data_IF_974764071419
#
_entry.id   IF_974764071419
#
_cell.length_a   1.000
_cell.length_b   1.000
_cell.length_c   1.000
_cell.angle_alpha   90.00
_cell.angle_beta   90.00
_cell.angle_gamma   90.00
#
_symmetry.space_group_name_H-M   'P 1'
#
loop_
_entity.id
_entity.type
_entity.pdbx_description
1 polymer ?
#
# COMPACT_ATOMS: atom_id res chain seq x y z
N UNK A 1 -14.19 5.07 4.54
CA UNK A 1 -12.58 5.41 4.39
C UNK A 1 -11.87 4.56 5.54
N UNK A 2 -11.12 4.13 5.73
CA UNK A 2 -10.63 3.24 6.74
C UNK A 2 -8.91 3.72 6.93
N UNK A 3 -8.78 4.16 8.09
CA UNK A 3 -6.80 4.13 8.36
C UNK A 3 -6.25 2.90 9.55
N UNK A 4 -5.33 2.62 9.02
CA UNK A 4 -4.75 1.50 9.77
C UNK A 4 -3.03 1.92 9.77
N UNK A 5 -2.61 1.43 11.22
CA UNK A 5 -1.23 0.91 11.06
C UNK A 5 -1.08 -0.22 10.99
N UNK A 6 0.22 -0.91 9.93
CA UNK A 6 1.22 -1.90 10.37
C UNK A 6 2.49 -1.73 10.88
N UNK A 7 2.80 -1.94 12.21
CA UNK A 7 4.38 -2.12 12.22
C UNK A 7 5.00 -2.59 11.94
N UNK A 8 6.35 -2.69 11.44
CA UNK A 8 7.07 -3.58 11.39
C UNK A 8 7.23 -4.53 12.87
N UNK A 9 7.32 -5.79 12.33
CA UNK A 9 7.82 -6.50 13.48
C UNK A 9 7.39 -8.42 12.99
N UNK A 10 7.98 -9.18 13.76
CA UNK A 10 7.09 -10.73 13.34
C UNK A 10 5.94 -10.29 13.91
N UNK A 11 5.04 -11.04 12.57
CA UNK A 11 3.65 -11.05 12.12
C UNK A 11 2.96 -9.63 11.77
N UNK A 12 3.80 -8.99 10.98
CA UNK A 12 3.44 -8.06 10.22
C UNK A 12 2.50 -8.76 9.09
N UNK A 13 2.80 -9.71 8.35
CA UNK A 13 2.36 -10.30 7.39
C UNK A 13 0.46 -10.68 7.87
N UNK A 14 0.76 -11.57 9.06
CA UNK A 14 -0.51 -12.02 9.85
C UNK A 14 -1.60 -10.69 9.69
N UNK A 15 -1.20 -9.81 10.51
CA UNK A 15 -1.64 -8.32 10.74
C UNK A 15 -2.24 -7.67 9.25
N UNK A 16 -1.46 -7.95 8.55
CA UNK A 16 -1.76 -7.16 6.93
C UNK A 16 -2.95 -7.83 6.25
N UNK A 17 -2.83 -9.12 6.74
CA UNK A 17 -4.05 -10.07 6.18
C UNK A 17 -5.25 -9.85 6.69
N UNK A 18 -4.91 -9.78 7.97
CA UNK A 18 -6.26 -9.27 8.82
C UNK A 18 -7.07 -8.09 8.59
N UNK A 19 -6.03 -6.75 8.48
CA UNK A 19 -6.60 -5.61 7.85
C UNK A 19 -7.36 -5.76 6.55
N UNK A 20 -6.67 -6.28 5.30
CA UNK A 20 -7.37 -6.41 4.33
C UNK A 20 -8.89 -7.19 4.10
N UNK A 21 -8.56 -8.00 4.62
CA UNK A 21 -9.79 -9.02 5.00
C UNK A 21 -11.19 -8.09 6.00
N UNK A 22 -10.44 -7.26 6.89
CA UNK A 22 -11.59 -6.69 8.10
C UNK A 22 -12.32 -5.17 6.51
N UNK A 23 -10.55 -4.61 5.73
CA UNK A 23 -11.27 -3.44 5.10
C UNK A 23 -12.23 -3.71 3.49
N UNK A 24 -12.13 -5.09 3.30
CA UNK A 24 -12.45 -5.36 2.14
C UNK A 24 -14.15 -5.67 3.05
N UNK A 25 -14.41 -6.32 4.05
CA UNK A 25 -15.39 -6.67 4.01
C UNK A 25 -16.77 -5.22 4.66
N UNK A 26 -15.94 -4.30 4.82
CA UNK A 26 -16.52 -3.09 5.51
C UNK A 26 -16.49 -1.88 4.74
N UNK A 27 -15.93 -1.97 3.51
CA UNK A 27 -15.35 -0.40 2.91
C UNK A 27 -16.65 -1.14 1.62
N UNK A 28 -17.83 0.17 1.50
CA UNK A 28 -18.16 0.55 0.58
C UNK A 28 -17.71 0.33 -0.98
N UNK A 29 -18.27 0.02 -2.31
CA UNK A 29 -17.53 -0.17 -3.32
C UNK A 29 -16.97 1.40 -3.64
N UNK A 30 -15.66 1.82 -3.89
CA UNK A 30 -15.03 2.79 -4.22
C UNK A 30 -14.67 3.50 -2.68
N UNK A 31 -14.76 2.68 -1.45
CA UNK A 31 -14.18 3.18 -0.50
C UNK A 31 -12.60 2.82 -0.19
N UNK A 32 -12.56 3.73 0.17
CA UNK A 32 -10.66 3.84 0.66
C UNK A 32 -10.04 2.95 1.84
N UNK A 33 -9.18 2.66 1.56
CA UNK A 33 -7.72 1.97 2.66
C UNK A 33 -6.71 2.86 2.57
N UNK A 34 -6.46 3.03 3.71
CA UNK A 34 -5.10 4.06 4.31
C UNK A 34 -3.98 3.46 5.12
N UNK A 35 -3.01 2.81 4.74
CA UNK A 35 -2.42 1.74 5.73
C UNK A 35 -0.96 2.79 5.93
N UNK A 36 -0.55 3.16 6.89
CA UNK A 36 0.70 3.55 7.49
C UNK A 36 1.66 2.66 8.03
N UNK A 37 2.86 2.30 7.21
CA UNK A 37 4.16 1.13 7.19
C UNK A 37 5.68 1.99 7.80
N UNK A 38 6.16 1.93 8.32
CA UNK A 38 7.69 2.17 8.31
C UNK A 38 8.44 0.48 8.46
N UNK A 39 10.32 0.86 7.48
CA UNK A 39 10.67 -0.46 7.62
C UNK A 39 11.30 -0.16 9.39
N UNK A 40 11.66 -1.07 9.62
CA UNK A 40 12.30 -1.24 11.06
C UNK A 40 13.88 -2.19 11.28
N UNK A 41 15.23 -1.87 11.69
CA UNK A 41 16.00 -2.74 11.33
C UNK A 41 15.70 -3.74 13.04
N UNK A 42 15.70 -5.07 12.55
CA UNK A 42 15.84 -5.81 13.49
C UNK A 42 16.65 -7.20 13.58
N UNK A 43 17.04 -7.69 14.17
CA UNK A 43 18.67 -8.65 14.59
C UNK A 43 19.02 -8.52 13.20
N UNK A 44 19.46 -7.47 12.65
CA UNK A 44 20.33 -7.06 11.67
C UNK A 44 19.52 -7.13 10.30
N UNK A 45 18.27 -7.56 10.61
CA UNK A 45 18.11 -7.41 9.02
C UNK A 45 16.73 -6.14 8.77
N UNK A 46 16.98 -5.91 8.06
CA UNK A 46 15.83 -4.65 7.65
C UNK A 46 14.44 -5.18 7.25
N UNK A 47 13.52 -4.75 8.85
CA UNK A 47 12.25 -5.35 7.64
C UNK A 47 11.01 -4.59 7.52
N UNK A 48 10.61 -4.73 6.20
CA UNK A 48 9.73 -3.72 5.70
C UNK A 48 8.14 -4.44 5.33
N UNK A 49 6.81 -3.92 6.10
CA UNK A 49 5.63 -4.58 5.72
C UNK A 49 4.91 -3.92 4.66
N UNK A 50 5.51 -3.23 3.74
CA UNK A 50 5.02 -2.47 2.44
C UNK A 50 4.68 -3.78 1.41
N UNK A 51 5.76 -4.61 1.49
CA UNK A 51 5.55 -5.85 0.39
C UNK A 51 3.89 -6.55 0.67
N UNK A 52 3.82 -6.87 2.06
CA UNK A 52 2.92 -7.56 2.72
C UNK A 52 1.59 -7.55 2.97
N UNK A 53 1.60 -5.84 3.09
CA UNK A 53 0.12 -4.86 3.33
C UNK A 53 -0.22 -4.75 1.54
N UNK A 54 0.71 -4.36 0.89
CA UNK A 54 0.16 -4.55 -0.74
C UNK A 54 -0.56 -5.99 -1.18
N UNK A 55 0.66 -7.34 -0.79
CA UNK A 55 0.04 -8.86 -1.27
C UNK A 55 -1.78 -8.81 -0.56
N UNK A 56 -1.50 -8.45 0.37
CA UNK A 56 -2.61 -8.77 1.59
C UNK A 56 -3.74 -7.96 0.60
N UNK A 57 -4.04 -7.16 0.59
CA UNK A 57 -4.81 -6.15 -0.01
C UNK A 57 -5.10 -6.44 -1.52
N UNK A 58 -4.14 -7.07 -2.25
CA UNK A 58 -4.57 -7.37 -3.52
C UNK A 58 -5.48 -8.30 -3.37
N UNK A 59 -4.55 -9.70 -2.65
CA UNK A 59 -5.19 -10.93 -2.14
C UNK A 59 -6.55 -10.50 -2.31
N UNK A 60 -7.21 -9.52 -1.12
CA UNK A 60 -8.66 -8.96 -0.80
C UNK A 60 -9.25 -8.28 -1.86
N UNK A 61 -8.52 -8.27 -3.34
CA UNK A 61 -9.30 -7.70 -4.47
C UNK A 61 -9.48 -5.72 -4.23
N UNK A 62 -8.84 -5.42 -3.23
CA UNK A 62 -8.13 -4.01 -3.28
C UNK A 62 -7.59 -3.70 -3.98
N UNK A 63 -7.85 -2.38 -4.69
CA UNK A 63 -6.93 -1.51 -6.09
C UNK A 63 -6.13 -0.82 -5.27
N UNK A 64 -4.36 -1.16 -5.40
CA UNK A 64 -3.59 -0.20 -5.56
C UNK A 64 -3.20 1.19 -6.28
N UNK A 65 -3.57 1.92 -5.27
CA UNK A 65 -3.74 3.23 -6.29
C UNK A 65 -2.12 3.71 -5.94
N UNK A 66 -2.11 4.17 -4.67
CA UNK A 66 -0.85 5.02 -4.68
C UNK A 66 0.47 4.57 -3.22
N UNK A 67 1.57 4.78 -3.86
CA UNK A 67 2.51 4.74 -2.36
C UNK A 67 3.21 6.02 -2.26
N UNK A 68 2.88 6.81 -1.51
CA UNK A 68 3.39 7.87 -0.63
C UNK A 68 4.23 7.79 0.29
N UNK A 69 5.24 8.50 0.38
CA UNK A 69 6.59 8.63 1.01
C UNK A 69 6.89 9.73 1.77
N UNK A 70 6.72 9.61 3.47
CA UNK A 70 6.04 11.10 3.95
C UNK A 70 7.29 10.69 5.12
N UNK A 71 8.39 12.19 4.23
CA UNK A 71 9.65 12.00 5.13
C UNK A 71 9.46 12.87 6.76
N UNK A 72 9.92 12.12 7.50
CA UNK A 72 10.23 12.14 8.80
C UNK A 72 11.14 13.06 9.37
N UNK A 73 12.08 13.43 8.54
CA UNK A 73 13.56 14.15 8.62
C UNK A 73 13.32 15.75 8.17
N UNK A 74 14.31 16.50 7.87
CA UNK A 74 13.91 17.94 6.92
C UNK A 74 14.84 17.17 6.29
N UNK A 75 14.75 17.58 5.15
CA UNK A 75 15.30 17.30 3.48
C UNK A 75 16.73 17.58 3.15
N UNK A 76 17.11 18.45 4.12
CA UNK A 76 18.83 19.01 4.28
C UNK A 76 19.43 17.88 5.19
N UNK A 77 18.49 17.41 5.80
CA UNK A 77 19.46 15.83 7.07
C UNK A 77 19.71 15.05 5.69
N UNK A 78 18.72 14.70 5.24
CA UNK A 78 19.06 13.19 4.14
C UNK A 78 19.87 13.34 3.71
N UNK A 79 20.54 14.84 2.89
CA UNK A 79 21.59 14.76 2.47
C UNK A 79 22.92 14.48 2.53
N UNK A 80 22.73 14.44 4.27
CA UNK A 80 24.11 14.40 5.28
C UNK A 80 24.42 12.45 4.99
N UNK A 81 23.09 11.96 5.43
CA UNK A 81 23.68 10.63 5.30
C UNK A 81 23.79 9.82 4.65
N UNK A 82 24.39 10.70 3.27
CA UNK A 82 24.57 9.82 2.22
C UNK A 82 26.34 9.46 2.13
N UNK A 83 27.23 9.67 3.22
CA UNK A 83 27.83 9.93 3.47
C UNK A 83 28.33 7.87 3.60
N UNK A 84 29.24 7.41 3.04
CA UNK A 84 29.31 6.00 2.88
C UNK A 84 30.06 5.83 4.83
N UNK A 85 29.21 4.79 5.39
CA UNK A 85 30.73 4.31 6.82
C UNK A 85 31.45 3.90 6.32
N UNK A 86 33.02 4.88 7.29
CA UNK A 86 33.75 4.23 6.73
C UNK A 86 34.07 2.63 7.09
N UNK A 87 34.92 1.86 6.26
CA UNK A 87 34.60 0.83 5.62
C UNK A 87 35.03 -0.08 7.13
N UNK A 88 33.91 -1.18 7.09
CA UNK A 88 33.69 -1.89 8.37
C UNK A 88 32.55 -1.67 9.69
N UNK A 89 32.12 0.02 9.54
CA UNK A 89 31.25 0.64 10.35
C UNK A 89 30.28 -0.02 9.91
N UNK A 90 28.99 -0.78 10.81
CA UNK A 90 27.66 -1.11 10.35
C UNK A 90 26.98 0.22 9.92
N UNK A 91 25.92 -0.17 8.88
CA UNK A 91 24.80 0.39 8.34
C UNK A 91 24.16 1.37 9.43
N UNK A 92 24.13 2.39 9.90
CA UNK A 92 22.75 2.87 10.63
C UNK A 92 21.65 3.01 9.90
N UNK A 93 20.85 2.11 9.55
CA UNK A 93 19.16 2.15 9.31
C UNK A 93 18.61 3.66 10.26
N UNK A 94 19.11 4.99 9.67
CA UNK A 94 17.96 5.66 10.62
C UNK A 94 16.67 5.95 9.74
N UNK A 95 15.61 5.66 10.99
CA UNK A 95 14.03 5.30 10.11
C UNK A 95 13.85 7.41 9.85
N UNK A 96 13.99 7.68 8.49
CA UNK A 96 13.88 8.90 8.35
C UNK A 96 12.40 9.07 7.12
N UNK A 97 11.61 8.15 7.10
CA UNK A 97 10.13 8.28 6.26
C UNK A 97 9.53 7.02 6.91
N UNK A 98 8.19 7.53 6.38
CA UNK A 98 7.15 6.63 6.85
C UNK A 98 6.69 6.35 5.14
N UNK A 99 5.79 5.16 5.40
CA UNK A 99 4.96 4.71 3.34
C UNK A 99 3.70 4.94 4.19
N UNK A 100 2.91 5.52 3.46
CA UNK A 100 1.64 5.57 3.54
C UNK A 100 0.96 4.74 1.62
N UNK A 101 0.30 3.64 2.34
CA UNK A 101 0.36 2.72 1.32
C UNK A 101 -1.70 2.88 0.72
N UNK A 102 -2.52 3.33 -0.50
CA UNK A 102 -3.68 4.02 -0.40
C UNK A 102 -4.15 2.69 -1.05
N UNK A 103 -5.12 2.00 -1.18
CA UNK A 103 -5.93 0.69 -1.71
C UNK A 103 -7.20 1.84 -1.88
N UNK A 104 -8.18 1.38 -2.45
CA UNK A 104 -10.10 1.23 -2.96
C UNK A 104 -10.25 -0.26 -3.51
N UNK A 105 -11.45 -0.20 -2.57
CA UNK A 105 -12.50 -1.37 -3.01
C UNK A 105 -12.65 -0.96 -4.34
N UNK A 106 -12.88 -1.82 -5.49
CA UNK A 106 -13.35 -1.92 -6.71
C UNK A 106 -14.61 -0.98 -6.99
N UNK A 107 -14.70 -0.33 -7.71
CA UNK A 107 -16.43 0.16 -8.39
C UNK A 107 -16.80 -0.77 -8.59
N UNK A 108 -17.46 -1.72 -8.68
CA UNK A 108 -18.92 -2.64 -9.52
C UNK A 108 -18.34 -1.60 -11.17
N UNK A 109 -18.77 -2.23 -11.92
CA UNK A 109 -18.54 -1.47 -12.99
C UNK A 109 -20.16 -1.61 -13.42
N UNK A 110 -20.71 -0.45 -14.20
CA UNK A 110 -21.79 -0.50 -14.19
C UNK A 110 -22.14 -0.96 -15.49
N UNK A 111 -23.06 -1.82 -15.53
CA UNK A 111 -23.13 -2.89 -16.56
C UNK A 111 -23.43 -1.81 -17.77
N UNK A 112 -22.93 -2.23 -18.62
CA UNK A 112 -22.56 -1.98 -19.81
C UNK A 112 -23.65 -1.38 -20.67
N UNK A 113 -24.39 -0.56 -20.34
CA UNK A 113 -25.61 -0.22 -21.13
C UNK A 113 -25.26 0.21 -22.85
N UNK A 114 -24.29 -0.14 -23.42
CA UNK A 114 -24.48 -0.26 -24.70
C UNK A 114 -25.55 -0.10 -25.19
N UNK A 115 -26.78 -0.03 -26.08
CA UNK A 115 -28.09 -0.16 -26.40
C UNK A 115 -27.14 -1.32 -27.66
N UNK A 116 -27.99 -2.39 -27.56
CA UNK A 116 -28.01 -3.52 -28.21
C UNK A 116 -28.16 -2.49 -29.98
N UNK A 117 -26.87 -2.30 -30.83
CA UNK A 117 -26.97 -1.47 -32.30
C UNK A 117 -28.29 -2.70 -32.51
N UNK A 118 -29.46 -1.98 -32.75
CA UNK A 118 -30.98 -2.77 -33.67
C UNK A 118 -30.29 -3.13 -35.39
N UNK A 119 -29.75 -3.68 -35.08
CA UNK A 119 -29.92 -4.65 -36.74
C UNK A 119 -31.31 -4.79 -37.00
N UNK A 120 -32.20 -3.35 -37.65
CA UNK A 120 -33.16 -3.39 -38.37
C UNK A 120 -32.73 -2.83 -39.41
N UNK A 121 -33.45 -3.62 -40.65
CA UNK A 121 -33.76 -3.18 -42.07
C UNK A 121 -32.53 -2.94 -42.95
N UNK A 122 -32.72 -3.50 -43.99
CA UNK A 122 -33.77 -3.95 -44.57
C UNK A 122 -33.15 -4.31 -46.23
N UNK A 123 -34.76 -5.46 -46.89
CA UNK A 123 -34.42 -5.86 -48.26
C UNK A 123 -34.12 -4.85 -49.46
N UNK A 124 -33.32 -6.00 -50.25
CA UNK A 124 -32.98 -5.30 -51.69
C UNK A 124 -32.63 -6.80 -52.30
#
# INVERSE_FOLDING_TARGET
MALAVVPPGPGHAEQSKHLAQQAAAVLRAGGVLVVLTHHQLHDQQLVDPTGAVVTAAQDEDLLYLQHVVALLAPLKELTRSTRPAPDGAPSVHSRVHLDLLVFAQPRQPEPDTHPAARTEGAQR
#
